data_IF_765756543725
#
_entry.id   IF_765756543725
#
_cell.length_a   1.000
_cell.length_b   1.000
_cell.length_c   1.000
_cell.angle_alpha   90.00
_cell.angle_beta   90.00
_cell.angle_gamma   90.00
#
_symmetry.space_group_name_H-M   'P 1'
#
loop_
_entity.id
_entity.type
_entity.pdbx_description
1 polymer ?
#
# COMPACT_ATOMS: atom_id res chain seq x y z
N UNK A 1 -12.37 -22.02 -2.07
CA UNK A 1 -11.45 -23.16 -1.63
C UNK A 1 -11.89 -23.71 -0.35
N UNK A 2 -11.88 -25.16 -0.15
CA UNK A 2 -11.62 -25.98 0.90
C UNK A 2 -10.92 -25.79 1.81
N UNK A 3 -11.09 -25.08 3.09
CA UNK A 3 -10.07 -24.85 4.36
C UNK A 3 -10.16 -26.18 4.93
N UNK A 4 -9.56 -27.16 5.12
CA UNK A 4 -9.04 -27.75 6.08
C UNK A 4 -8.01 -27.38 7.30
N UNK A 5 -8.59 -26.67 8.12
CA UNK A 5 -8.32 -26.65 9.46
C UNK A 5 -7.91 -27.41 10.07
N UNK A 6 -6.77 -28.41 9.76
CA UNK A 6 -5.81 -28.66 11.33
C UNK A 6 -5.35 -27.48 12.27
N UNK A 7 -6.24 -27.64 13.17
CA UNK A 7 -6.17 -26.68 14.66
C UNK A 7 -4.64 -27.84 15.52
N UNK A 8 -3.87 -27.32 14.75
CA UNK A 8 -2.10 -27.39 15.78
C UNK A 8 -2.01 -26.18 16.52
N UNK A 9 -2.56 -26.40 17.59
CA UNK A 9 -2.50 -25.12 18.82
C UNK A 9 -1.11 -25.31 19.34
N UNK A 10 -0.58 -24.44 19.77
CA UNK A 10 0.97 -24.17 20.23
C UNK A 10 1.16 -24.85 21.51
N UNK A 11 -0.23 -24.63 22.20
CA UNK A 11 -0.08 -25.98 23.55
C UNK A 11 0.01 -27.62 22.91
N UNK A 12 0.03 -28.14 22.05
CA UNK A 12 0.06 -29.44 22.12
C UNK A 12 1.64 -29.73 21.35
N UNK A 13 2.59 -29.00 21.57
CA UNK A 13 3.53 -29.19 20.71
C UNK A 13 4.69 -28.74 22.26
N UNK A 14 4.70 -30.49 22.42
CA UNK A 14 5.21 -30.33 23.75
C UNK A 14 6.93 -29.80 23.39
N UNK A 15 7.32 -29.16 24.47
CA UNK A 15 8.67 -28.07 24.35
C UNK A 15 9.65 -28.97 24.70
N UNK A 16 9.98 -29.46 24.12
CA UNK A 16 11.33 -30.59 24.75
C UNK A 16 12.40 -30.21 24.28
N UNK A 17 13.82 -29.62 24.84
CA UNK A 17 14.91 -29.56 24.52
C UNK A 17 15.55 -30.66 23.74
N UNK A 18 14.96 -31.38 22.78
CA UNK A 18 15.53 -32.13 22.54
C UNK A 18 16.80 -32.39 20.85
N UNK A 19 17.72 -31.99 21.14
CA UNK A 19 18.86 -32.15 19.68
C UNK A 19 18.07 -33.65 18.54
N UNK A 20 17.48 -33.02 17.54
CA UNK A 20 16.62 -33.99 16.83
C UNK A 20 17.88 -34.52 15.47
N UNK A 21 18.00 -35.37 15.88
CA UNK A 21 19.03 -36.31 15.01
C UNK A 21 18.53 -35.95 13.42
N UNK A 22 19.68 -35.73 12.43
CA UNK A 22 19.58 -34.83 11.60
C UNK A 22 19.96 -36.02 10.72
N UNK A 23 19.03 -36.73 9.86
CA UNK A 23 19.53 -37.65 8.64
C UNK A 23 19.43 -36.75 7.49
N UNK A 24 20.35 -36.87 6.86
CA UNK A 24 20.74 -36.29 4.73
C UNK A 24 20.52 -37.68 4.13
N UNK A 25 19.64 -37.86 3.43
CA UNK A 25 19.10 -39.03 1.99
C UNK A 25 20.60 -38.47 1.28
N UNK A 26 21.39 -40.14 1.00
CA UNK A 26 22.42 -39.86 0.22
C UNK A 26 22.05 -40.23 -1.46
N UNK A 27 20.73 -39.62 -1.59
CA UNK A 27 20.69 -39.63 -3.35
C UNK A 27 19.08 -38.59 -3.17
N UNK A 28 19.79 -37.52 -4.00
CA UNK A 28 18.43 -36.99 -5.05
C UNK A 28 17.09 -36.30 -4.38
N UNK A 29 17.35 -35.93 -3.26
CA UNK A 29 16.66 -34.82 -2.71
C UNK A 29 16.84 -33.99 -1.06
N UNK A 30 17.64 -33.13 -1.02
CA UNK A 30 18.47 -32.37 0.30
C UNK A 30 17.21 -32.18 1.54
N UNK A 31 16.77 -32.84 1.68
CA UNK A 31 15.95 -32.82 3.00
C UNK A 31 16.14 -33.22 4.23
N UNK A 32 15.86 -32.23 5.15
CA UNK A 32 15.77 -32.43 6.84
C UNK A 32 15.13 -33.03 6.96
N UNK A 33 14.63 -34.24 8.03
CA UNK A 33 13.96 -34.98 7.98
C UNK A 33 13.63 -34.48 9.99
N UNK A 34 12.80 -34.19 10.54
CA UNK A 34 12.57 -33.69 11.93
C UNK A 34 11.65 -34.71 12.62
N UNK A 35 12.02 -35.23 13.58
CA UNK A 35 10.63 -36.42 14.29
C UNK A 35 10.40 -35.35 15.33
N UNK A 36 8.66 -35.40 15.43
CA UNK A 36 7.96 -34.73 16.28
C UNK A 36 7.60 -35.78 17.35
N UNK A 37 6.62 -35.44 18.02
CA UNK A 37 5.82 -35.70 19.52
C UNK A 37 4.51 -36.96 18.62
N UNK A 38 4.63 -38.32 19.08
CA UNK A 38 3.83 -39.34 18.27
C UNK A 38 4.10 -39.90 17.11
N UNK A 39 5.26 -39.74 16.35
CA UNK A 39 5.72 -40.41 15.43
C UNK A 39 5.37 -39.69 14.12
N UNK A 40 5.19 -38.51 14.17
CA UNK A 40 5.55 -37.42 13.28
C UNK A 40 6.70 -37.30 12.52
N UNK A 41 6.85 -37.23 11.24
CA UNK A 41 8.18 -36.60 10.45
C UNK A 41 7.64 -35.35 9.70
N UNK A 42 8.15 -34.38 9.90
CA UNK A 42 8.10 -33.11 9.19
C UNK A 42 9.65 -33.12 8.23
N UNK A 43 9.31 -32.96 7.25
CA UNK A 43 10.57 -32.84 5.89
C UNK A 43 10.55 -31.55 5.15
N UNK A 44 12.12 -30.66 5.36
CA UNK A 44 12.03 -29.62 4.79
C UNK A 44 13.34 -29.53 3.71
N UNK A 45 13.39 -28.84 2.83
CA UNK A 45 14.57 -28.54 1.72
C UNK A 45 15.69 -27.90 2.57
N UNK A 46 16.78 -28.34 2.20
CA UNK A 46 17.64 -27.23 2.79
C UNK A 46 17.55 -26.16 1.75
N UNK A 47 16.66 -25.67 0.62
CA UNK A 47 16.81 -24.04 0.00
C UNK A 47 15.67 -23.81 1.28
N UNK A 48 14.77 -24.36 1.27
CA UNK A 48 13.49 -23.62 2.48
C UNK A 48 14.50 -23.56 3.68
N UNK A 49 15.01 -24.04 4.51
CA UNK A 49 15.92 -24.11 6.05
C UNK A 49 16.62 -22.68 5.49
N UNK A 50 17.53 -22.84 4.21
CA UNK A 50 18.30 -21.31 3.79
C UNK A 50 17.78 -20.38 3.66
N UNK A 51 16.56 -20.09 2.83
CA UNK A 51 15.51 -19.08 2.73
C UNK A 51 14.94 -18.97 3.79
N UNK A 52 14.43 -19.76 5.17
CA UNK A 52 13.57 -19.48 6.01
C UNK A 52 14.96 -19.27 7.56
N UNK A 53 16.20 -19.45 7.43
CA UNK A 53 16.99 -19.48 8.80
C UNK A 53 16.99 -17.75 8.80
N UNK A 54 16.79 -17.80 10.72
CA UNK A 54 16.75 -16.81 11.22
C UNK A 54 18.36 -16.37 11.79
N UNK A 55 19.45 -17.17 11.15
CA UNK A 55 20.51 -16.67 11.41
C UNK A 55 20.97 -15.51 10.45
N UNK A 56 21.07 -14.32 9.97
CA UNK A 56 21.97 -13.41 8.85
C UNK A 56 20.41 -12.78 8.71
N UNK A 57 19.79 -12.92 8.39
CA UNK A 57 18.71 -12.20 8.07
C UNK A 57 17.72 -11.75 9.09
N UNK A 58 18.10 -10.28 9.05
CA UNK A 58 16.91 -9.42 9.22
C UNK A 58 16.12 -9.20 8.44
N UNK A 59 15.21 -9.95 8.22
CA UNK A 59 13.98 -9.84 7.40
C UNK A 59 13.72 -8.68 7.30
N UNK A 60 13.79 -7.44 7.11
CA UNK A 60 12.96 -6.36 6.64
C UNK A 60 11.50 -6.63 6.27
N UNK A 61 10.40 -6.61 7.14
CA UNK A 61 9.64 -6.69 7.10
C UNK A 61 8.95 -5.41 6.50
N UNK A 62 9.79 -4.15 6.28
CA UNK A 62 9.75 -2.99 5.42
C UNK A 62 9.65 -3.29 4.29
N UNK A 63 8.49 -2.93 3.69
CA UNK A 63 8.21 -3.11 1.77
C UNK A 63 8.89 -2.19 1.83
N UNK A 64 9.72 -2.54 0.49
CA UNK A 64 10.80 -1.36 -0.44
C UNK A 64 10.51 -0.13 -0.60
N UNK A 65 10.32 0.89 -0.52
CA UNK A 65 10.11 2.26 -0.60
C UNK A 65 10.75 3.05 -1.24
N UNK A 66 10.67 4.22 -1.94
CA UNK A 66 11.21 5.01 -2.70
C UNK A 66 10.84 6.71 -2.12
N UNK A 67 11.78 7.43 -1.20
CA UNK A 67 11.02 8.71 -0.52
C UNK A 67 11.49 9.63 -2.12
N UNK A 68 10.47 10.28 -2.28
CA UNK A 68 9.70 11.17 -3.48
C UNK A 68 9.58 12.85 -3.58
N UNK A 69 10.49 13.77 -3.93
CA UNK A 69 9.64 14.93 -4.32
C UNK A 69 9.51 14.67 -5.95
N UNK A 70 8.30 16.01 -6.24
CA UNK A 70 8.04 16.34 -7.29
C UNK A 70 9.45 15.95 -8.43
N UNK A 71 10.54 16.48 -8.20
CA UNK A 71 11.74 16.25 -9.10
C UNK A 71 12.05 14.23 -9.41
N UNK A 72 12.33 14.05 -7.98
CA UNK A 72 12.67 12.35 -8.16
C UNK A 72 11.73 11.86 -8.82
N UNK A 73 9.80 11.72 -8.50
CA UNK A 73 8.88 11.23 -9.14
C UNK A 73 8.66 11.45 -11.04
N UNK A 74 8.73 12.94 -11.15
CA UNK A 74 8.86 13.13 -12.68
C UNK A 74 9.59 12.19 -13.21
N UNK A 75 11.50 12.63 -12.63
CA UNK A 75 12.36 11.51 -13.38
C UNK A 75 12.63 10.43 -13.41
N UNK A 76 11.39 9.49 -12.53
CA UNK A 76 11.28 8.10 -12.21
C UNK A 76 10.34 7.48 -13.61
N UNK A 77 9.27 8.98 -14.33
CA UNK A 77 8.45 8.30 -15.33
C UNK A 77 7.91 7.27 -14.99
N UNK A 78 7.19 6.73 -13.71
CA UNK A 78 6.17 6.20 -13.70
C UNK A 78 5.28 6.01 -14.52
N UNK A 79 4.62 4.56 -15.20
CA UNK A 79 3.17 4.81 -16.20
C UNK A 79 2.25 4.63 -15.64
N UNK A 80 1.46 5.30 -15.63
CA UNK A 80 -0.35 5.18 -15.14
C UNK A 80 -0.78 3.86 -16.43
N UNK A 81 -1.55 3.24 -15.22
CA UNK A 81 -1.84 1.60 -16.05
C UNK A 81 -3.18 2.27 -16.77
N UNK A 82 -3.39 1.42 -17.97
CA UNK A 82 -4.70 2.02 -18.77
C UNK A 82 -5.57 0.87 -18.29
N UNK A 83 -6.89 1.24 -18.21
CA UNK A 83 -8.29 1.00 -17.58
C UNK A 83 -8.44 -0.89 -18.26
N UNK A 84 -8.38 -0.89 -19.70
CA UNK A 84 -8.69 -1.58 -20.81
C UNK A 84 -7.92 -3.09 -20.16
N UNK A 85 -6.75 -2.84 -20.18
CA UNK A 85 -5.55 -3.70 -20.14
C UNK A 85 -5.33 -4.07 -17.96
N UNK A 86 -5.58 -3.00 -17.64
CA UNK A 86 -5.56 -3.51 -15.85
C UNK A 86 -6.95 -4.16 -15.57
N UNK A 87 -7.92 -3.71 -15.73
CA UNK A 87 -9.45 -4.63 -15.57
C UNK A 87 -9.14 -6.31 -16.05
N UNK A 88 -8.09 -6.81 -17.13
CA UNK A 88 -8.26 -7.82 -18.18
C UNK A 88 -6.71 -8.71 -17.50
N UNK A 89 -5.87 -7.92 -17.32
CA UNK A 89 -4.20 -8.64 -16.94
C UNK A 89 -3.77 -8.34 -15.34
N UNK A 90 -3.41 -9.58 -15.43
CA UNK A 90 -2.82 -9.88 -13.64
C UNK A 90 -1.05 -9.32 -13.64
N UNK A 91 -0.84 -9.19 -14.86
CA UNK A 91 0.90 -8.49 -15.36
C UNK A 91 0.91 -7.23 -15.13
N UNK A 92 -0.39 -6.57 -15.58
CA UNK A 92 -0.63 -5.12 -15.45
C UNK A 92 -0.54 -4.47 -13.75
N UNK A 93 -1.99 -5.21 -13.35
CA UNK A 93 -2.13 -5.28 -12.55
C UNK A 93 -1.17 -5.41 -11.06
N UNK A 94 0.19 -6.10 -11.73
CA UNK A 94 1.39 -6.99 -10.93
C UNK A 94 1.99 -5.13 -10.84
N UNK A 95 2.34 -4.85 -12.19
CA UNK A 95 3.06 -3.64 -12.09
C UNK A 95 2.79 -2.28 -11.72
N UNK A 96 1.63 -2.30 -11.68
CA UNK A 96 0.46 -0.96 -10.99
C UNK A 96 0.68 -1.57 -9.02
N UNK A 97 0.22 -2.68 -8.67
CA UNK A 97 0.88 -2.69 -7.04
C UNK A 97 1.65 -2.61 -6.86
N UNK A 98 3.32 -3.28 -7.71
CA UNK A 98 5.00 -2.47 -7.18
C UNK A 98 4.93 -1.19 -7.27
N UNK A 99 5.06 -0.52 -8.13
CA UNK A 99 4.97 0.83 -8.46
C UNK A 99 3.55 1.45 -7.17
N UNK A 100 2.82 0.98 -6.85
CA UNK A 100 1.55 1.66 -5.85
C UNK A 100 2.91 1.36 -4.35
N UNK A 101 2.98 0.31 -4.41
CA UNK A 101 4.14 -0.31 -2.53
C UNK A 101 5.36 0.42 -2.68
N UNK A 102 6.21 1.13 -4.22
CA UNK A 102 7.25 1.69 -3.70
C UNK A 102 7.00 3.06 -3.73
N UNK A 103 6.26 4.04 -4.20
CA UNK A 103 5.89 5.65 -4.33
C UNK A 103 5.08 5.89 -3.18
N UNK A 104 3.98 5.03 -3.29
CA UNK A 104 2.87 4.86 -2.22
C UNK A 104 1.49 5.77 -2.90
N UNK A 105 1.56 5.96 -4.54
CA UNK A 105 0.91 6.46 -5.59
C UNK A 105 1.06 6.03 -6.68
N UNK A 106 -0.06 5.60 -7.31
CA UNK A 106 -0.49 5.15 -8.61
C UNK A 106 -1.48 5.76 -9.56
N UNK A 107 -1.30 5.26 -10.63
CA UNK A 107 -2.49 5.72 -11.67
C UNK A 107 -2.93 4.68 -12.33
N UNK A 108 -4.20 4.85 -12.79
CA UNK A 108 -5.19 4.24 -13.58
C UNK A 108 -5.97 5.16 -14.70
N UNK A 109 -5.70 5.78 -15.91
CA UNK A 109 -6.17 5.81 -16.85
C UNK A 109 -7.31 5.42 -18.06
N UNK A 110 -8.15 6.55 -17.80
CA UNK A 110 -9.32 5.57 -18.95
C UNK A 110 -10.36 4.89 -18.17
N UNK A 111 -10.48 5.09 -16.87
CA UNK A 111 -11.54 4.45 -16.61
C UNK A 111 -12.94 5.43 -16.94
N UNK A 112 -14.01 4.66 -17.01
CA UNK A 112 -15.17 5.42 -17.37
C UNK A 112 -15.55 6.09 -16.37
N UNK A 113 -15.99 7.51 -16.08
CA UNK A 113 -16.49 8.22 -15.39
C UNK A 113 -17.95 8.27 -14.87
N UNK A 114 -17.88 7.00 -13.85
CA UNK A 114 -19.05 5.75 -13.34
C UNK A 114 -18.67 5.79 -12.05
N UNK A 115 -19.69 5.75 -11.03
CA UNK A 115 -19.36 5.29 -9.35
C UNK A 115 -18.98 3.50 -9.92
N UNK A 116 -19.37 2.26 -10.32
CA UNK A 116 -19.56 1.27 -10.75
C UNK A 116 -17.93 1.09 -11.41
N UNK A 117 -17.28 1.95 -12.01
CA UNK A 117 -16.03 1.62 -12.47
C UNK A 117 -15.02 2.08 -11.65
N UNK A 118 -15.46 2.99 -10.54
CA UNK A 118 -14.82 3.35 -9.57
C UNK A 118 -14.51 2.41 -8.57
N UNK A 119 -15.69 2.04 -8.08
CA UNK A 119 -16.12 0.73 -7.16
C UNK A 119 -15.04 -0.41 -8.15
N UNK A 120 -15.29 -0.53 -9.51
CA UNK A 120 -14.48 -2.07 -9.94
C UNK A 120 -13.04 -2.22 -10.03
N UNK A 121 -12.31 -0.69 -10.31
CA UNK A 121 -11.30 -0.74 -10.21
C UNK A 121 -10.60 -0.57 -8.69
N UNK A 122 -10.92 -0.48 -7.86
CA UNK A 122 -11.01 -0.93 -6.14
C UNK A 122 -11.31 -1.87 -5.91
N UNK A 123 -11.87 -2.83 -6.26
CA UNK A 123 -12.32 -4.13 -5.83
C UNK A 123 -11.57 -5.18 -6.57
N UNK A 124 -10.54 -4.16 -7.57
CA UNK A 124 -9.39 -5.01 -8.67
C UNK A 124 -8.28 -5.32 -7.62
N UNK A 125 -7.79 -4.18 -6.74
CA UNK A 125 -6.73 -4.03 -6.18
C UNK A 125 -7.17 -4.12 -4.88
N UNK A 126 -8.46 -4.28 -4.04
CA UNK A 126 -8.29 -4.49 -2.25
C UNK A 126 -10.09 -4.47 -2.06
N UNK A 127 -9.95 -4.84 -0.53
CA UNK A 127 -11.50 -4.93 -0.48
C UNK A 127 -11.88 -3.37 0.54
N UNK A 128 -13.28 -2.82 -0.44
CA UNK A 128 -13.64 -1.48 -0.05
C UNK A 128 -13.87 -1.69 1.81
N UNK A 129 -13.57 -0.70 2.46
CA UNK A 129 -13.95 -0.43 4.13
C UNK A 129 -15.26 0.39 3.71
N UNK A 130 -16.28 0.05 4.41
CA UNK A 130 -17.27 0.94 4.51
C UNK A 130 -17.29 2.37 5.62
N UNK A 131 -17.71 3.04 6.00
CA UNK A 131 -17.53 4.07 7.32
C UNK A 131 -18.91 4.88 7.02
N UNK A 132 -18.56 5.70 7.82
CA UNK A 132 -20.33 6.25 8.37
C UNK A 132 -20.55 7.42 6.89
N UNK A 133 -19.77 7.09 5.66
CA UNK A 133 -19.65 8.06 4.65
C UNK A 133 -20.45 7.48 3.89
N UNK A 134 -20.56 6.16 3.98
CA UNK A 134 -20.89 4.91 3.11
C UNK A 134 -19.63 3.60 2.50
N UNK A 135 -19.98 3.33 1.28
CA UNK A 135 -19.15 2.33 1.11
C UNK A 135 -18.91 3.29 -0.29
N UNK A 136 -19.17 3.76 -1.30
CA UNK A 136 -18.38 4.57 -1.98
C UNK A 136 -19.14 6.29 -1.33
N UNK A 137 -18.41 6.75 -2.09
CA UNK A 137 -18.44 8.48 -1.73
C UNK A 137 -18.38 9.27 -2.75
N UNK A 138 -19.91 10.03 -3.23
CA UNK A 138 -19.65 11.03 -4.57
C UNK A 138 -19.87 12.32 -3.37
N UNK A 139 -18.77 12.95 -3.59
CA UNK A 139 -19.00 14.69 -3.07
C UNK A 139 -18.76 16.05 -4.50
N UNK A 140 -19.67 16.31 -4.45
CA UNK A 140 -19.73 17.59 -5.18
C UNK A 140 -19.20 19.62 -4.07
N UNK A 141 -18.81 20.08 -4.80
CA UNK A 141 -18.30 21.79 -4.04
C UNK A 141 -19.42 21.79 -3.44
N UNK A 142 -20.95 21.38 -2.83
CA UNK A 142 -22.16 22.15 -2.99
C UNK A 142 -22.37 22.14 -1.47
N UNK A 143 -21.27 22.28 -0.54
CA UNK A 143 -21.36 22.74 1.01
C UNK A 143 -22.72 21.99 1.78
N UNK A 144 -23.01 21.10 1.19
CA UNK A 144 -23.92 19.92 1.60
C UNK A 144 -23.64 19.28 2.98
N UNK A 145 -22.42 19.13 3.57
CA UNK A 145 -22.11 18.53 4.90
C UNK A 145 -21.10 19.33 5.08
N UNK A 146 -21.22 19.50 6.47
CA UNK A 146 -19.95 20.17 7.44
C UNK A 146 -18.65 19.36 7.86
N UNK A 147 -17.95 19.41 6.23
CA UNK A 147 -16.91 18.68 6.19
C UNK A 147 -16.22 20.04 4.99
N UNK A 148 -15.16 20.21 5.31
CA UNK A 148 -14.67 20.90 4.66
C UNK A 148 -13.95 20.51 3.08
N UNK A 149 -14.24 19.34 2.67
CA UNK A 149 -14.40 18.81 1.49
C UNK A 149 -15.22 19.26 0.63
N UNK A 150 -16.44 19.69 0.87
CA UNK A 150 -17.44 20.09 -0.24
C UNK A 150 -17.62 21.06 -0.01
N UNK A 151 -16.32 22.30 0.40
CA UNK A 151 -16.00 23.84 -0.02
C UNK A 151 -15.24 23.91 -1.41
N UNK A 152 -15.02 25.32 -1.73
CA UNK A 152 -14.31 25.39 -2.66
C UNK A 152 -12.91 25.88 -1.91
N UNK A 153 -12.31 26.11 -0.38
CA UNK A 153 -11.47 26.16 -0.36
C UNK A 153 -10.30 25.31 -0.56
N UNK A 154 -9.36 26.30 -0.81
CA UNK A 154 -8.30 24.75 -0.78
C UNK A 154 -7.74 24.07 0.72
N UNK A 155 -7.65 22.69 0.50
CA UNK A 155 -7.13 21.87 1.18
C UNK A 155 -5.79 21.81 0.93
N UNK A 156 -5.34 21.95 1.85
CA UNK A 156 -3.41 22.00 2.20
C UNK A 156 -3.54 20.62 2.66
N UNK A 157 -2.02 20.00 2.34
CA UNK A 157 -1.81 18.65 2.64
C UNK A 157 -2.13 18.01 3.78
N UNK A 158 -2.87 16.89 3.63
CA UNK A 158 -3.39 16.02 5.14
C UNK A 158 -3.41 14.57 4.26
N UNK A 159 -4.12 13.85 5.54
CA UNK A 159 -4.31 11.92 6.02
C UNK A 159 -5.56 12.10 6.13
N UNK A 160 -5.96 11.39 4.94
CA UNK A 160 -8.00 11.71 5.73
C UNK A 160 -8.42 10.52 6.09
N UNK A 161 -9.07 10.23 7.14
CA UNK A 161 -9.68 9.60 8.32
C UNK A 161 -8.50 9.22 9.73
N UNK A 162 -7.53 10.42 10.29
CA UNK A 162 -6.51 10.49 11.08
C UNK A 162 -7.54 10.43 12.48
N UNK A 163 -9.20 10.63 12.06
CA UNK A 163 -9.49 10.52 13.53
C UNK A 163 -10.16 9.03 13.51
N UNK A 164 -9.83 8.13 13.06
CA UNK A 164 -10.36 6.76 13.77
C UNK A 164 -9.16 6.30 14.17
N UNK A 165 -9.10 5.25 15.10
CA UNK A 165 -8.15 4.60 15.54
C UNK A 165 -7.15 3.44 14.69
N UNK A 166 -8.03 3.24 13.32
CA UNK A 166 -7.60 2.36 12.02
C UNK A 166 -7.98 3.46 11.00
N UNK A 167 -7.10 4.15 10.63
CA UNK A 167 -7.57 4.97 9.28
C UNK A 167 -7.62 4.19 8.31
N UNK A 168 -7.81 4.52 7.04
CA UNK A 168 -7.94 4.04 5.52
C UNK A 168 -6.63 3.92 5.08
N UNK A 169 -6.03 2.76 5.02
CA UNK A 169 -4.82 2.53 4.49
C UNK A 169 -4.86 2.93 3.23
N UNK A 170 -5.82 2.71 1.90
CA UNK A 170 -5.60 2.91 0.82
C UNK A 170 -6.46 4.02 0.60
N UNK A 171 -6.56 5.27 -0.28
CA UNK A 171 -7.56 6.24 -0.21
C UNK A 171 -7.52 6.52 -1.76
N UNK A 172 -9.17 6.56 -2.67
CA UNK A 172 -9.47 6.35 -3.72
C UNK A 172 -9.98 7.65 -4.60
N UNK A 173 -9.17 8.17 -5.19
CA UNK A 173 -10.16 9.36 -5.81
C UNK A 173 -10.34 9.23 -7.56
N UNK A 174 -11.49 9.74 -7.82
CA UNK A 174 -11.85 9.54 -9.45
C UNK A 174 -12.63 10.95 -9.94
N UNK A 175 -12.04 11.68 -10.55
CA UNK A 175 -13.15 12.86 -11.16
C UNK A 175 -14.25 12.59 -12.12
N UNK A 176 -14.80 12.51 -11.59
CA UNK A 176 -16.30 11.86 -13.03
C UNK A 176 -16.62 13.14 -13.11
N UNK A 177 -16.69 14.27 -13.05
CA UNK A 177 -16.95 15.90 -13.56
C UNK A 177 -16.06 16.59 -13.07
N UNK A 178 -16.05 17.63 -13.81
CA UNK A 178 -14.77 18.91 -13.59
C UNK A 178 -15.46 20.29 -14.48
N UNK A 179 -16.46 20.85 -13.61
CA UNK A 179 -16.64 21.93 -14.38
C UNK A 179 -15.72 23.67 -13.91
N UNK A 180 -14.71 23.87 -14.17
CA UNK A 180 -14.60 24.81 -13.59
C UNK A 180 -12.86 25.27 -14.11
N UNK A 181 -12.19 26.34 -13.41
CA UNK A 181 -10.26 26.32 -13.25
C UNK A 181 -9.76 26.08 -11.83
N UNK A 182 -8.72 25.28 -12.01
CA UNK A 182 -8.33 25.13 -10.80
C UNK A 182 -8.87 23.70 -10.43
N UNK A 183 -9.24 23.15 -8.67
CA UNK A 183 -9.11 21.95 -8.58
C UNK A 183 -8.12 20.74 -8.71
N UNK A 184 -6.51 21.43 -8.66
CA UNK A 184 -5.84 20.73 -9.15
C UNK A 184 -5.40 19.26 -7.81
N UNK A 185 -4.64 18.02 -8.08
CA UNK A 185 -4.94 17.86 -7.37
C UNK A 185 -2.92 17.56 -6.65
N UNK A 186 -2.90 17.90 -5.77
CA UNK A 186 -1.49 17.84 -4.69
C UNK A 186 -1.41 16.73 -4.06
N UNK A 187 -0.22 15.94 -4.31
CA UNK A 187 0.25 14.67 -3.56
C UNK A 187 1.65 14.93 -3.34
N UNK A 188 1.71 14.46 -1.89
CA UNK A 188 3.22 14.79 -1.08
C UNK A 188 3.40 13.52 -0.48
N UNK A 189 4.69 13.16 -0.81
CA UNK A 189 4.94 11.83 0.23
C UNK A 189 5.62 12.65 2.09
N UNK A 190 4.90 12.08 2.66
CA UNK A 190 4.81 12.57 4.00
C UNK A 190 6.07 11.75 4.59
N UNK A 191 6.80 11.05 4.29
CA UNK A 191 8.27 10.06 4.47
C UNK A 191 9.27 10.96 4.22
N UNK A 192 9.31 11.51 3.00
CA UNK A 192 10.07 12.36 2.25
C UNK A 192 10.21 14.07 3.45
N UNK A 193 9.03 14.26 3.75
CA UNK A 193 8.73 15.49 4.28
C UNK A 193 9.24 14.90 5.93
N UNK A 194 9.00 14.17 6.64
CA UNK A 194 9.71 13.61 7.81
C UNK A 194 10.85 13.68 7.89
N UNK A 195 11.92 12.81 7.04
CA UNK A 195 12.98 12.68 6.63
C UNK A 195 13.79 14.45 6.08
N UNK A 196 13.18 14.78 5.50
CA UNK A 196 14.05 16.17 5.52
C UNK A 196 13.67 16.99 7.05
N UNK A 197 12.74 16.94 7.78
CA UNK A 197 12.32 17.43 8.69
C UNK A 197 14.06 17.11 10.15
N UNK A 198 13.74 15.56 10.13
CA UNK A 198 14.65 14.85 10.65
C UNK A 198 16.87 15.37 10.36
N UNK A 199 16.89 15.61 9.28
CA UNK A 199 17.70 16.13 8.91
C UNK A 199 18.14 17.33 9.02
N UNK A 200 16.69 17.97 9.05
CA UNK A 200 17.51 19.75 9.00
C UNK A 200 17.16 20.16 10.68
N UNK A 201 16.56 19.85 11.52
CA UNK A 201 16.02 19.93 13.05
C UNK A 201 15.83 18.16 13.16
N UNK A 202 16.54 17.50 14.19
CA UNK A 202 16.74 16.46 14.67
C UNK A 202 15.59 16.91 16.08
N UNK A 203 15.73 17.41 16.97
CA UNK A 203 14.93 17.91 18.14
C UNK A 203 13.48 18.53 17.52
N UNK A 204 13.15 19.01 16.63
CA UNK A 204 11.60 19.16 16.46
C UNK A 204 10.83 17.42 16.02
N UNK A 205 12.09 17.08 15.07
CA UNK A 205 11.62 15.68 14.62
C UNK A 205 10.93 14.96 16.07
N UNK A 206 12.04 14.84 17.20
CA UNK A 206 11.61 13.67 18.02
C UNK A 206 10.12 14.49 18.92
N UNK A 207 10.12 15.77 18.94
CA UNK A 207 8.86 16.03 19.43
C UNK A 207 7.50 15.46 18.80
N UNK A 208 7.45 14.94 17.70
CA UNK A 208 6.30 14.50 16.86
C UNK A 208 5.78 13.09 17.17
N UNK A 209 5.45 12.58 17.54
CA UNK A 209 4.56 11.33 18.29
C UNK A 209 4.84 10.29 17.24
N UNK A 210 5.70 9.06 17.44
CA UNK A 210 6.00 8.17 17.00
C UNK A 210 5.54 7.58 15.51
N UNK A 211 5.97 8.39 14.31
CA UNK A 211 5.22 7.83 12.93
C UNK A 211 4.83 6.71 12.70
N UNK A 212 5.40 5.64 13.06
CA UNK A 212 5.14 4.42 12.46
C UNK A 212 3.92 3.88 12.75
N UNK A 213 3.23 4.56 13.66
CA UNK A 213 1.62 4.13 13.39
C UNK A 213 0.75 4.47 12.38
N UNK A 214 1.50 5.51 11.12
CA UNK A 214 0.73 6.08 9.55
C UNK A 214 1.31 5.64 8.34
N UNK A 215 0.89 4.52 7.92
CA UNK A 215 1.03 4.30 6.91
C UNK A 215 0.17 4.32 5.77
N UNK A 216 0.28 5.59 5.67
CA UNK A 216 -0.92 5.77 4.26
C UNK A 216 -0.24 5.55 2.96
N UNK A 217 -1.22 5.57 1.90
CA UNK A 217 -0.79 5.43 0.50
C UNK A 217 -1.88 5.97 -0.30
N UNK A 218 -1.96 6.54 -0.93
CA UNK A 218 -2.87 7.06 -2.21
C UNK A 218 -2.99 6.68 -2.97
N UNK A 219 -3.98 6.09 -3.90
CA UNK A 219 -4.57 5.83 -5.26
C UNK A 219 -5.53 6.77 -5.99
N UNK A 220 -4.84 7.37 -7.58
CA UNK A 220 -5.49 8.15 -7.96
C UNK A 220 -6.23 7.56 -9.20
N UNK A 221 -7.52 7.67 -9.88
CA UNK A 221 -7.82 7.28 -10.85
C UNK A 221 -8.61 8.63 -11.69
N UNK A 222 -7.86 8.19 -13.18
CA UNK A 222 -7.89 9.69 -13.99
C UNK A 222 -9.27 8.65 -14.85
N UNK A 223 -10.58 9.75 -15.55
CA UNK A 223 -11.31 9.73 -15.88
C UNK A 223 -10.91 9.95 -17.81
N UNK A 224 -11.44 9.08 -18.59
CA UNK A 224 -11.30 9.54 -20.05
C UNK A 224 -11.98 11.14 -20.33
N UNK A 225 -12.99 11.62 -19.42
CA UNK A 225 -13.02 13.02 -19.80
C UNK A 225 -12.76 13.94 -19.15
N UNK A 226 -11.46 13.86 -18.51
CA UNK A 226 -10.71 14.70 -18.29
C UNK A 226 -9.31 14.44 -19.13
N UNK A 227 -8.93 15.01 -19.96
CA UNK A 227 -7.99 15.13 -21.01
C UNK A 227 -6.77 15.58 -20.07
N UNK A 228 -6.76 15.31 -18.97
CA UNK A 228 -5.43 16.04 -17.92
C UNK A 228 -4.30 14.74 -18.11
N UNK A 229 -3.03 14.75 -18.50
CA UNK A 229 -2.09 14.22 -18.47
C UNK A 229 -1.83 14.03 -17.10
N UNK A 230 -1.04 13.26 -16.65
CA UNK A 230 -0.05 13.97 -15.27
C UNK A 230 0.23 15.09 -15.04
N UNK A 231 0.58 15.95 -16.09
CA UNK A 231 0.68 17.44 -16.03
C UNK A 231 -0.31 18.59 -15.26
N UNK A 232 -1.73 17.63 -14.38
CA UNK A 232 -2.49 18.31 -13.46
C UNK A 232 -2.23 17.90 -12.52
N UNK A 233 -1.52 16.89 -11.92
CA UNK A 233 -0.90 16.40 -10.42
C UNK A 233 0.16 17.48 -10.02
N UNK A 234 0.05 18.95 -9.52
CA UNK A 234 1.57 19.36 -8.78
C UNK A 234 1.65 18.84 -7.77
N UNK A 235 2.63 18.18 -8.01
CA UNK A 235 3.97 17.58 -6.95
C UNK A 235 4.83 18.70 -6.54
N UNK A 236 4.26 19.41 -5.33
CA UNK A 236 5.04 20.52 -4.75
C UNK A 236 5.95 20.06 -3.66
N UNK A 237 7.11 20.50 -3.64
CA UNK A 237 8.16 20.62 -2.22
C UNK A 237 8.00 21.63 -1.78
N UNK A 238 7.21 22.42 -0.20
CA UNK A 238 7.28 23.74 0.44
C UNK A 238 9.07 23.63 0.76
N UNK A 239 10.06 23.81 0.73
CA UNK A 239 11.19 23.92 1.75
C UNK A 239 10.95 25.59 2.11
N UNK A 240 9.75 25.14 3.55
CA UNK A 240 10.00 26.78 3.72
C UNK A 240 11.47 27.12 4.34
N UNK A 241 11.98 28.16 4.31
CA UNK A 241 13.50 28.89 4.62
C UNK A 241 13.01 29.49 6.23
#
# INVERSE_FOLDING_TARGET
ISLVIQQLDTEEVAIGQNQVPLTVPNNSLFHVCIPGPGGHVSKYSLSWLAENSYEGKQQSTIQPRILWNSDIYQKANVPSAQWDTFMSCDDELKKFLQNYLLYGIAFVDGVPATVEATEAVTQRVSLIRETTYGRMWCFTSDFSRGDTAYSQLALDRHTDTSYFQEPCGIQVFHCLKHEGTGGRTLLVDGFYAAEKLRQQSPENFELLPDPVRLSFKVMSLYSCLCSSHLSDVELHVQCSS
#
